data_IF_539733492916
#
_entry.id   IF_539733492916
#
_cell.length_a   1.000
_cell.length_b   1.000
_cell.length_c   1.000
_cell.angle_alpha   90.00
_cell.angle_beta   90.00
_cell.angle_gamma   90.00
#
_symmetry.space_group_name_H-M   'P 1'
#
loop_
_entity.id
_entity.type
_entity.pdbx_description
1 polymer ?
#
# COMPACT_ATOMS: atom_id res chain seq x y z
N UNK A 1 14.95 -1.61 1.63
CA UNK A 1 14.60 -2.65 2.50
C UNK A 1 12.95 -2.38 2.71
N UNK A 2 12.05 -3.90 2.61
CA UNK A 2 10.78 -3.67 2.88
C UNK A 2 10.31 -4.02 4.28
N UNK A 3 9.64 -2.75 4.95
CA UNK A 3 9.42 -2.77 6.38
C UNK A 3 7.92 -3.47 6.46
N UNK A 4 7.16 -3.63 5.68
CA UNK A 4 5.58 -4.17 5.85
C UNK A 4 5.20 -4.12 4.77
N UNK A 5 4.82 -5.23 4.29
CA UNK A 5 3.82 -5.98 3.73
C UNK A 5 2.63 -6.45 3.97
N UNK A 6 1.59 -6.28 3.01
CA UNK A 6 0.43 -6.50 3.60
C UNK A 6 -0.80 -6.88 2.03
N UNK A 7 -1.11 -7.68 2.48
CA UNK A 7 -2.03 -8.14 0.96
C UNK A 7 -3.39 -8.72 1.56
N UNK A 8 -4.67 -8.24 1.15
CA UNK A 8 -6.19 -8.38 1.17
C UNK A 8 -6.62 -8.71 0.25
N UNK A 9 -8.23 -9.15 0.13
CA UNK A 9 -8.48 -9.99 -1.11
C UNK A 9 -9.93 -10.17 -0.77
N UNK A 10 -10.49 -9.55 -1.66
CA UNK A 10 -12.16 -9.58 -1.72
C UNK A 10 -12.77 -9.90 -2.52
N UNK A 11 -13.90 -11.25 -2.38
CA UNK A 11 -14.30 -11.54 -3.53
C UNK A 11 -16.26 -11.38 -3.78
N UNK A 12 -16.74 -10.81 -4.89
CA UNK A 12 -17.46 -10.15 -5.11
C UNK A 12 -18.12 -10.11 -7.16
N UNK A 13 -18.91 -10.93 -6.41
CA UNK A 13 -19.90 -11.09 -7.68
C UNK A 13 -18.92 -12.51 -8.39
N UNK A 14 -18.38 -13.04 -7.81
CA UNK A 14 -17.21 -14.06 -8.90
C UNK A 14 -15.84 -13.91 -9.19
N UNK A 15 -15.45 -12.39 -8.54
CA UNK A 15 -14.53 -11.62 -9.07
C UNK A 15 -13.49 -11.50 -8.11
N UNK A 16 -12.44 -11.64 -7.98
CA UNK A 16 -11.81 -11.41 -6.85
C UNK A 16 -10.60 -10.06 -6.79
N UNK A 17 -11.00 -9.18 -6.10
CA UNK A 17 -10.42 -7.64 -5.84
C UNK A 17 -8.99 -8.53 -4.68
N UNK A 18 -7.80 -7.76 -5.47
CA UNK A 18 -6.62 -7.82 -4.08
C UNK A 18 -6.18 -6.25 -4.40
N UNK A 19 -6.19 -5.97 -2.96
CA UNK A 19 -4.95 -4.84 -2.34
C UNK A 19 -3.69 -5.30 -1.68
N UNK A 20 -2.76 -4.38 -1.99
CA UNK A 20 -1.00 -5.05 -1.56
C UNK A 20 -1.19 -3.06 -0.92
N UNK A 21 -0.75 -3.42 -0.04
CA UNK A 21 0.53 -2.43 0.46
C UNK A 21 1.65 -2.77 1.16
N UNK A 22 2.83 -1.98 0.31
CA UNK A 22 4.44 -2.25 0.66
C UNK A 22 4.64 -1.00 1.28
N UNK A 23 5.09 -0.90 2.54
CA UNK A 23 6.19 -0.05 3.31
C UNK A 23 7.63 -0.27 3.12
N UNK A 24 8.44 0.42 2.81
CA UNK A 24 9.80 -0.06 2.03
C UNK A 24 10.74 1.67 3.36
N UNK A 25 11.84 1.13 3.29
CA UNK A 25 12.93 2.00 3.39
C UNK A 25 13.99 2.02 2.37
N UNK A 26 13.86 3.26 1.78
CA UNK A 26 15.17 3.10 0.51
C UNK A 26 16.55 3.73 1.19
N UNK A 27 17.68 3.56 0.66
CA UNK A 27 19.17 4.33 1.06
C UNK A 27 19.45 5.25 0.14
N UNK A 28 18.38 5.95 0.08
CA UNK A 28 19.01 7.47 -1.39
C UNK A 28 19.16 8.42 -0.13
N UNK A 29 18.19 8.21 0.89
CA UNK A 29 18.59 9.79 1.47
C UNK A 29 19.95 9.45 2.35
N UNK A 30 21.06 8.13 2.24
CA UNK A 30 22.38 8.36 2.53
C UNK A 30 22.89 9.13 1.09
N UNK A 31 22.76 9.57 0.07
CA UNK A 31 23.24 9.73 -0.84
C UNK A 31 22.64 11.23 -1.30
N UNK A 32 21.60 11.76 -0.92
CA UNK A 32 20.85 12.53 -1.02
C UNK A 32 19.73 13.57 -0.22
N UNK A 33 19.81 14.36 0.09
CA UNK A 33 18.49 14.51 1.16
C UNK A 33 17.43 15.11 0.34
N UNK A 34 17.53 14.81 -1.12
CA UNK A 34 16.59 15.40 -1.78
C UNK A 34 15.34 14.07 -2.09
N UNK A 35 15.77 13.34 -1.21
CA UNK A 35 15.02 11.63 -1.92
C UNK A 35 14.30 11.37 -0.25
N UNK A 36 13.12 10.83 -0.25
CA UNK A 36 12.37 10.38 1.20
C UNK A 36 13.16 9.14 1.52
N UNK A 37 12.95 8.84 2.67
CA UNK A 37 13.82 8.06 3.24
C UNK A 37 12.74 6.69 3.16
N UNK A 38 11.16 6.85 3.13
CA UNK A 38 10.21 5.80 3.16
C UNK A 38 9.50 6.11 2.14
N UNK A 39 8.89 4.89 1.42
CA UNK A 39 7.81 4.85 0.19
C UNK A 39 6.71 4.07 1.10
N UNK A 40 5.25 4.67 0.62
CA UNK A 40 4.17 3.70 0.80
C UNK A 40 3.33 3.87 -0.30
N UNK A 41 3.38 2.19 -0.57
CA UNK A 41 2.59 2.16 -2.13
C UNK A 41 1.54 1.07 -2.30
N UNK A 42 0.55 1.43 -2.42
CA UNK A 42 -0.56 0.60 -2.32
C UNK A 42 -0.94 0.18 -3.96
N UNK A 43 -1.35 -1.04 -4.32
CA UNK A 43 -1.94 -1.87 -5.51
C UNK A 43 -3.06 -2.20 -5.40
N UNK A 44 -3.76 -1.90 -6.07
CA UNK A 44 -5.44 -2.01 -6.46
C UNK A 44 -5.67 -2.51 -7.09
N UNK A 45 -6.37 -4.11 -7.39
CA UNK A 45 -6.53 -4.67 -8.37
C UNK A 45 -8.31 -5.12 -8.11
N UNK A 46 -9.01 -4.72 -9.53
CA UNK A 46 -10.33 -5.00 -9.32
C UNK A 46 -10.59 -5.09 -11.11
N UNK A 47 -11.18 -6.66 -11.22
CA UNK A 47 -11.14 -6.72 -12.67
C UNK A 47 -12.80 -6.40 -13.12
N UNK A 48 -13.05 -5.59 -11.95
CA UNK A 48 -14.33 -5.18 -12.96
C UNK A 48 -14.64 -3.74 -13.33
N UNK A 49 -13.06 -2.98 -13.18
CA UNK A 49 -12.90 -1.63 -13.28
C UNK A 49 -12.84 -1.85 -14.51
N UNK A 50 -12.87 -0.48 -15.00
CA UNK A 50 -12.44 0.31 -16.80
C UNK A 50 -10.85 0.35 -16.77
N UNK A 51 -10.31 0.35 -15.26
CA UNK A 51 -8.71 0.23 -15.34
C UNK A 51 -8.69 -0.57 -14.15
N UNK A 52 -8.40 -1.82 -13.99
CA UNK A 52 -8.36 -3.00 -13.55
C UNK A 52 -7.31 -2.61 -12.14
N UNK A 53 -6.34 -2.20 -12.81
CA UNK A 53 -5.38 -1.54 -11.70
C UNK A 53 -4.69 -0.38 -11.76
N UNK A 54 -4.76 -0.04 -9.95
CA UNK A 54 -4.47 1.27 -9.82
C UNK A 54 -3.55 1.29 -9.12
N UNK A 55 -2.38 1.90 -8.49
CA UNK A 55 -1.69 2.22 -7.91
C UNK A 55 -1.56 3.81 -6.66
N UNK A 56 -0.98 3.98 -5.91
CA UNK A 56 -1.28 5.19 -5.06
C UNK A 56 0.14 5.17 -4.21
N UNK A 57 0.88 6.12 -4.35
CA UNK A 57 2.07 6.37 -3.64
C UNK A 57 2.33 7.50 -3.12
N UNK A 58 2.61 7.18 -1.35
CA UNK A 58 2.59 7.92 -0.91
C UNK A 58 4.75 7.73 -0.54
N UNK A 59 4.78 9.44 -0.28
CA UNK A 59 6.76 9.44 0.39
C UNK A 59 6.62 9.86 1.42
N UNK A 60 8.04 9.82 2.38
CA UNK A 60 7.64 10.87 3.56
C UNK A 60 9.43 10.64 3.95
N UNK A 61 10.00 11.71 4.62
CA UNK A 61 11.32 11.50 5.11
C UNK A 61 11.47 10.90 7.12
N UNK A 62 10.05 11.23 7.06
CA UNK A 62 9.91 10.70 8.50
C UNK A 62 8.46 9.59 8.75
N UNK A 63 9.77 8.80 9.52
CA UNK A 63 8.73 7.46 9.91
C UNK A 63 7.61 7.89 10.43
N UNK A 64 7.79 8.81 11.55
CA UNK A 64 6.40 8.63 12.22
C UNK A 64 5.13 8.86 11.10
N UNK A 65 5.11 10.02 10.36
CA UNK A 65 4.47 10.38 9.18
C UNK A 65 4.01 9.63 8.37
N UNK A 66 4.56 8.15 7.83
CA UNK A 66 4.42 7.52 6.83
C UNK A 66 4.00 6.57 7.78
N UNK A 67 3.89 5.81 9.11
CA UNK A 67 3.51 4.93 9.85
C UNK A 67 1.98 5.73 9.91
N UNK A 68 1.88 7.19 10.05
CA UNK A 68 0.66 7.36 10.22
C UNK A 68 -0.20 7.04 9.41
N UNK A 69 0.51 7.56 7.79
CA UNK A 69 -0.22 6.58 6.79
C UNK A 69 -0.93 5.47 6.36
N UNK A 70 0.04 4.69 6.68
CA UNK A 70 -0.24 3.29 7.08
C UNK A 70 -0.98 2.65 8.11
N UNK A 71 -2.05 3.39 8.77
CA UNK A 71 -2.74 3.02 9.72
C UNK A 71 -3.55 3.45 8.97
N UNK A 72 -3.93 5.02 8.30
CA UNK A 72 -4.89 5.38 7.74
C UNK A 72 -5.28 4.89 6.74
N UNK A 73 -4.34 4.04 6.10
CA UNK A 73 -4.72 3.04 4.60
C UNK A 73 -5.21 1.70 5.22
N UNK A 74 -4.66 1.00 6.03
CA UNK A 74 -5.22 0.33 6.86
C UNK A 74 -7.20 0.26 6.75
N UNK A 75 -7.19 1.55 7.93
CA UNK A 75 -8.56 1.81 7.83
C UNK A 75 -9.80 2.09 6.45
N UNK A 76 -8.56 2.43 5.95
CA UNK A 76 -9.73 2.84 4.59
C UNK A 76 -9.75 1.55 3.45
N UNK A 77 -9.13 1.40 3.43
CA UNK A 77 -8.42 0.25 2.44
C UNK A 77 -8.91 -1.61 2.50
N UNK A 78 -8.34 -1.52 4.05
CA UNK A 78 -8.66 -2.95 4.17
C UNK A 78 -9.72 -3.16 5.23
N UNK A 79 -10.99 -2.50 5.30
CA UNK A 79 -12.15 -2.90 5.99
C UNK A 79 -13.18 -3.52 4.96
N UNK A 80 -14.16 -3.71 5.81
CA UNK A 80 -15.13 -4.70 5.30
C UNK A 80 -15.40 -6.08 4.22
N UNK A 81 -15.11 -7.10 5.22
CA UNK A 81 -14.73 -7.88 3.53
C UNK A 81 -13.37 -8.28 2.96
N UNK A 82 -12.22 -7.30 3.73
CA UNK A 82 -11.19 -7.80 3.06
C UNK A 82 -10.68 -8.72 3.77
N UNK A 83 -10.16 -9.41 3.20
CA UNK A 83 -9.33 -10.48 4.20
C UNK A 83 -7.81 -10.69 3.95
N UNK A 84 -7.09 -11.42 4.93
CA UNK A 84 -5.68 -11.81 4.18
C UNK A 84 -5.90 -13.00 3.11
N UNK A 85 -5.17 -13.46 1.99
CA UNK A 85 -5.10 -14.63 1.56
C UNK A 85 -4.47 -15.76 2.08
N UNK A 86 -5.37 -16.89 2.00
CA UNK A 86 -5.08 -17.85 2.42
C UNK A 86 -3.67 -18.62 1.91
#
# INVERSE_FOLDING_TARGET
>A
TVMTREVAVKTLKGATMVRKLLLWKTNKEEVSRDHPAYVLHLTDFSPNRKEPLKHDIRVSSSEAQIQSLLEEWRKKYFVRGWKAPE
#
